data_IF_920485864661
#
_entry.id   IF_920485864661
#
_cell.length_a   1.000
_cell.length_b   1.000
_cell.length_c   1.000
_cell.angle_alpha   90.00
_cell.angle_beta   90.00
_cell.angle_gamma   90.00
#
_symmetry.space_group_name_H-M   'P 1'
#
loop_
_entity.id
_entity.type
_entity.pdbx_description
1 polymer ?
#
# COMPACT_ATOMS: atom_id res chain seq x y z
N UNK A 1 25.67 -18.48 -7.65
CA UNK A 1 24.86 -17.27 -7.54
C UNK A 1 25.22 -16.96 -6.10
N UNK A 2 25.13 -15.51 -5.80
CA UNK A 2 25.10 -15.03 -4.31
C UNK A 2 23.75 -15.23 -4.02
N UNK A 3 23.96 -15.02 -2.70
CA UNK A 3 22.90 -15.45 -1.81
C UNK A 3 21.42 -13.79 -2.20
N UNK A 4 21.94 -13.14 -2.01
CA UNK A 4 21.40 -11.73 -2.29
C UNK A 4 20.48 -11.99 -3.78
N UNK A 5 21.22 -12.72 -4.71
CA UNK A 5 20.44 -12.77 -6.12
C UNK A 5 19.18 -14.55 -5.75
N UNK A 6 19.68 -14.97 -5.13
CA UNK A 6 18.68 -16.06 -4.75
C UNK A 6 17.59 -15.85 -3.82
N UNK A 7 17.88 -14.13 -3.11
CA UNK A 7 16.54 -13.69 -2.46
C UNK A 7 15.46 -13.20 -3.08
N UNK A 8 16.33 -12.41 -4.13
CA UNK A 8 15.78 -11.21 -4.72
C UNK A 8 14.85 -12.09 -5.85
N UNK A 9 15.16 -13.20 -6.48
CA UNK A 9 14.51 -14.49 -7.17
C UNK A 9 13.27 -14.87 -6.52
N UNK A 10 13.48 -15.35 -5.05
CA UNK A 10 12.38 -15.62 -5.02
C UNK A 10 11.45 -14.79 -4.55
N UNK A 11 11.94 -13.79 -3.90
CA UNK A 11 10.82 -12.53 -3.92
C UNK A 11 9.77 -12.49 -5.27
N UNK A 12 10.83 -11.67 -6.35
CA UNK A 12 10.07 -12.17 -7.66
C UNK A 12 8.87 -13.01 -7.73
N UNK A 13 9.11 -14.20 -7.93
CA UNK A 13 8.45 -15.81 -8.03
C UNK A 13 7.15 -16.05 -7.04
N UNK A 14 7.08 -14.89 -6.13
CA UNK A 14 6.38 -14.83 -4.52
C UNK A 14 5.19 -13.76 -5.43
N UNK A 15 5.48 -12.69 -6.50
CA UNK A 15 4.80 -11.85 -6.65
C UNK A 15 3.95 -11.28 -8.10
N UNK A 16 2.98 -10.99 -8.34
CA UNK A 16 2.47 -11.33 -9.82
C UNK A 16 3.19 -9.98 -10.14
N UNK A 17 3.39 -9.72 -11.27
CA UNK A 17 3.25 -10.38 -12.61
C UNK A 17 4.41 -11.61 -12.91
N UNK A 18 5.55 -11.32 -11.93
CA UNK A 18 6.81 -11.97 -12.34
C UNK A 18 6.66 -13.64 -11.85
N UNK A 19 5.53 -13.72 -10.79
CA UNK A 19 5.26 -15.75 -10.26
C UNK A 19 5.12 -16.22 -11.82
N UNK A 20 4.97 -15.66 -12.99
CA UNK A 20 4.20 -16.65 -14.31
C UNK A 20 5.81 -16.48 -14.82
N UNK A 21 6.58 -15.96 -14.34
CA UNK A 21 8.09 -16.05 -15.52
C UNK A 21 9.03 -17.12 -15.24
N UNK A 22 9.62 -18.01 -15.98
CA UNK A 22 10.22 -18.92 -15.73
C UNK A 22 11.48 -18.94 -14.95
N UNK A 23 12.08 -19.75 -14.07
CA UNK A 23 12.79 -19.66 -13.14
C UNK A 23 14.36 -18.93 -14.11
N UNK A 24 14.74 -19.43 -15.34
CA UNK A 24 16.11 -19.17 -15.61
C UNK A 24 15.64 -17.37 -16.13
N UNK A 25 14.46 -16.81 -16.73
CA UNK A 25 14.25 -15.17 -16.27
C UNK A 25 14.06 -14.80 -15.35
N UNK A 26 13.82 -15.11 -14.31
CA UNK A 26 13.27 -14.74 -12.72
C UNK A 26 15.11 -14.16 -12.53
N UNK A 27 15.93 -15.05 -12.73
CA UNK A 27 17.02 -15.25 -12.42
C UNK A 27 18.20 -14.04 -13.41
N UNK A 28 17.79 -13.96 -14.40
CA UNK A 28 17.91 -12.81 -15.42
C UNK A 28 17.45 -11.60 -14.88
N UNK A 29 16.26 -11.64 -15.13
CA UNK A 29 15.60 -10.08 -14.10
C UNK A 29 16.25 -9.97 -13.13
N UNK A 30 16.53 -10.50 -11.90
CA UNK A 30 17.34 -10.15 -10.93
C UNK A 30 18.48 -9.95 -11.28
N UNK A 31 19.19 -10.17 -11.72
CA UNK A 31 20.59 -9.48 -11.54
C UNK A 31 20.24 -8.31 -12.62
N UNK A 32 19.43 -7.99 -13.18
CA UNK A 32 19.68 -6.41 -13.41
C UNK A 32 18.48 -5.08 -12.63
N UNK A 33 18.31 -5.57 -11.65
CA UNK A 33 17.87 -4.72 -11.25
C UNK A 33 18.56 -4.23 -10.17
N UNK A 34 18.71 -2.86 -9.24
CA UNK A 34 18.97 -1.77 -8.86
C UNK A 34 18.06 -2.23 -7.25
N UNK A 35 18.56 -1.38 -6.31
CA UNK A 35 17.88 -1.47 -4.82
C UNK A 35 17.77 0.17 -4.28
N UNK A 36 16.83 1.09 -4.11
CA UNK A 36 16.63 2.05 -3.81
C UNK A 36 15.80 2.38 -2.82
N UNK A 37 15.98 3.33 -1.71
CA UNK A 37 15.74 3.34 -0.38
C UNK A 37 14.84 4.57 -0.69
N UNK A 38 13.85 4.73 -0.19
CA UNK A 38 13.15 5.90 -0.11
C UNK A 38 12.11 6.04 1.47
N UNK A 39 13.16 7.53 1.20
CA UNK A 39 12.59 7.68 2.95
C UNK A 39 11.04 8.31 2.90
N UNK A 40 10.19 7.93 3.94
CA UNK A 40 8.85 8.91 4.08
C UNK A 40 8.53 10.32 3.64
N UNK A 41 7.47 10.59 2.42
CA UNK A 41 7.92 11.48 1.68
C UNK A 41 8.05 11.56 0.30
N UNK A 42 9.59 10.66 0.00
CA UNK A 42 10.00 10.94 -0.97
C UNK A 42 9.09 10.66 -2.34
N UNK A 43 9.25 11.19 -3.68
CA UNK A 43 8.59 11.36 -4.66
C UNK A 43 9.37 10.58 -5.70
N UNK A 44 9.26 9.30 -6.07
CA UNK A 44 10.26 8.59 -6.72
C UNK A 44 9.76 9.37 -8.74
N UNK A 45 8.53 9.22 -8.84
CA UNK A 45 7.71 9.63 -9.67
C UNK A 45 6.98 10.82 -9.78
N UNK A 46 7.22 11.92 -10.51
CA UNK A 46 6.64 12.89 -10.37
C UNK A 46 5.20 12.61 -11.56
N UNK A 47 4.21 13.95 -11.03
CA UNK A 47 3.20 14.03 -12.24
C UNK A 47 3.59 15.55 -13.49
N UNK A 48 3.42 14.62 -14.86
CA UNK A 48 3.75 15.81 -15.92
C UNK A 48 5.56 15.48 -16.20
N UNK A 49 5.89 14.57 -15.27
CA UNK A 49 7.56 14.00 -15.84
C UNK A 49 7.77 12.69 -16.23
N UNK A 50 8.69 12.36 -17.20
CA UNK A 50 9.07 11.47 -17.45
C UNK A 50 9.30 10.12 -16.51
N UNK A 51 9.42 8.87 -16.08
CA UNK A 51 9.83 8.10 -15.48
C UNK A 51 10.65 7.10 -16.32
N UNK A 52 11.77 6.72 -16.52
CA UNK A 52 12.60 5.38 -16.69
C UNK A 52 12.96 4.44 -16.24
N UNK A 53 12.21 4.24 -15.17
CA UNK A 53 12.37 2.40 -14.48
C UNK A 53 10.59 1.82 -14.38
N UNK A 54 10.77 0.73 -13.89
CA UNK A 54 9.70 -0.24 -13.57
C UNK A 54 10.13 -0.21 -11.73
N UNK A 55 9.69 0.26 -11.33
CA UNK A 55 9.81 0.25 -9.41
C UNK A 55 9.07 -1.21 -9.21
N UNK A 56 9.40 -2.11 -7.98
CA UNK A 56 8.75 -2.83 -7.45
C UNK A 56 9.08 -2.83 -5.85
N UNK A 57 8.09 -2.53 -4.93
CA UNK A 57 8.13 -1.95 -3.78
C UNK A 57 8.84 -4.05 -2.92
N UNK A 58 10.02 -3.65 -2.51
CA UNK A 58 10.20 -5.02 -1.55
C UNK A 58 9.83 -4.68 -0.11
N UNK A 59 9.47 -3.34 0.40
CA UNK A 59 9.33 -3.59 1.77
C UNK A 59 8.49 -1.92 1.62
N UNK A 60 7.70 -1.92 2.41
CA UNK A 60 7.26 -0.26 2.56
C UNK A 60 5.50 -0.36 1.86
N UNK A 61 5.17 1.25 1.54
CA UNK A 61 4.46 1.60 0.73
C UNK A 61 4.61 3.09 0.18
N UNK A 62 3.51 2.75 -1.56
CA UNK A 62 3.57 4.10 -1.83
C UNK A 62 2.10 4.44 -2.50
N UNK A 63 2.17 5.71 -2.10
CA UNK A 63 0.61 6.20 -2.73
C UNK A 63 0.28 6.70 -4.05
N UNK A 64 -0.68 6.42 -5.15
CA UNK A 64 -0.26 6.88 -6.36
C UNK A 64 -1.62 8.45 -6.20
N UNK A 65 -1.17 9.33 -6.45
CA UNK A 65 -1.63 10.66 -6.11
C UNK A 65 -1.76 11.21 -7.51
N UNK A 66 -3.09 11.52 -7.48
CA UNK A 66 -4.04 12.02 -9.01
C UNK A 66 -3.89 13.51 -8.73
N UNK A 67 -4.42 14.03 -9.47
CA UNK A 67 -4.71 15.69 -9.42
C UNK A 67 -5.35 16.09 -8.25
N UNK A 68 -5.28 17.59 -7.77
CA UNK A 68 -5.87 18.18 -6.35
C UNK A 68 -5.30 17.37 -4.93
N UNK A 69 -4.08 16.00 -5.36
CA UNK A 69 -3.73 15.33 -3.95
C UNK A 69 -4.56 14.35 -3.95
N UNK A 70 -5.56 13.85 -4.36
CA UNK A 70 -6.49 12.69 -4.50
C UNK A 70 -5.84 11.55 -4.57
N UNK A 71 -6.15 10.17 -3.45
CA UNK A 71 -5.21 9.14 -3.18
C UNK A 71 -6.11 8.37 -4.38
N UNK A 72 -5.93 7.77 -5.30
CA UNK A 72 -6.05 6.93 -5.96
C UNK A 72 -6.02 5.30 -5.63
N UNK A 73 -4.51 5.26 -5.40
CA UNK A 73 -4.43 3.66 -4.73
C UNK A 73 -3.31 4.15 -4.34
N UNK A 74 -2.79 2.92 -3.22
CA UNK A 74 -1.64 2.44 -2.59
C UNK A 74 -1.28 1.51 -2.75
N UNK A 75 0.16 0.93 -3.26
CA UNK A 75 1.23 -0.03 -3.32
C UNK A 75 1.85 -0.03 -2.72
N UNK A 76 1.88 -1.31 -1.99
CA UNK A 76 2.22 -2.06 -0.86
C UNK A 76 3.82 -3.37 -1.25
N UNK A 77 3.92 -4.06 -0.48
CA UNK A 77 5.15 -5.10 -1.09
C UNK A 77 4.83 -6.08 -1.91
N UNK A 78 5.79 -5.81 -2.53
CA UNK A 78 5.17 -7.02 -4.25
C UNK A 78 4.77 -6.38 -5.31
N UNK A 79 4.04 -5.03 -5.05
CA UNK A 79 3.19 -4.13 -6.33
C UNK A 79 4.43 -3.28 -6.42
N UNK A 80 3.85 -2.93 -8.15
CA UNK A 80 4.94 -2.14 -8.78
C UNK A 80 4.24 -0.95 -9.15
N UNK A 81 4.77 0.10 -9.33
CA UNK A 81 4.83 1.74 -10.37
C UNK A 81 5.62 1.81 -11.17
N UNK A 82 5.16 3.15 -11.54
CA UNK A 82 5.90 3.81 -12.64
C UNK A 82 6.11 2.76 -14.29
N UNK A 83 5.18 2.02 -14.42
CA UNK A 83 5.06 1.52 -15.68
C UNK A 83 4.38 2.44 -16.62
N UNK A 84 3.76 3.11 -16.45
CA UNK A 84 2.86 4.35 -17.63
C UNK A 84 3.61 4.60 -18.92
N UNK A 85 4.66 5.41 -18.53
CA UNK A 85 5.85 5.39 -18.93
C UNK A 85 6.37 5.17 -20.19
N UNK A 86 6.99 3.56 -19.74
CA UNK A 86 7.56 2.48 -19.85
C UNK A 86 6.43 1.88 -20.98
N UNK A 87 5.16 1.84 -21.17
CA UNK A 87 4.46 1.52 -22.11
C UNK A 87 4.00 3.02 -23.24
N UNK A 88 4.79 3.69 -23.06
CA UNK A 88 4.74 5.04 -24.37
C UNK A 88 3.52 6.26 -23.73
N UNK A 89 3.37 6.01 -22.83
CA UNK A 89 3.05 7.47 -22.14
C UNK A 89 4.39 8.39 -21.97
N UNK A 90 3.78 10.02 -22.44
CA UNK A 90 4.80 10.43 -22.15
C UNK A 90 5.02 10.75 -21.27
N UNK A 91 4.17 11.25 -20.05
CA UNK A 91 4.70 11.45 -18.98
C UNK A 91 3.72 11.01 -18.31
N UNK A 92 4.24 10.45 -16.88
CA UNK A 92 3.54 10.17 -15.26
C UNK A 92 2.10 10.90 -15.17
N UNK A 93 0.97 10.45 -15.46
CA UNK A 93 -0.39 10.95 -15.04
C UNK A 93 -0.30 11.12 -13.31
N UNK A 94 0.64 10.85 -12.87
CA UNK A 94 0.14 11.03 -11.02
C UNK A 94 1.44 11.27 -10.53
N UNK A 95 1.78 11.23 -8.97
CA UNK A 95 2.37 11.23 -7.91
C UNK A 95 2.83 10.28 -7.40
N UNK A 96 3.63 9.66 -7.34
CA UNK A 96 4.02 8.46 -6.65
C UNK A 96 4.93 8.56 -5.34
N UNK A 97 3.83 8.97 -4.04
CA UNK A 97 4.93 9.30 -2.41
C UNK A 97 5.15 7.82 -1.85
N UNK A 98 6.36 7.94 -1.22
CA UNK A 98 6.61 6.87 -0.48
C UNK A 98 5.71 7.31 0.87
N UNK A 99 4.80 6.21 1.81
CA UNK A 99 4.34 6.79 2.51
C UNK A 99 4.76 5.94 4.04
N UNK A 100 5.90 5.77 3.81
CA UNK A 100 6.89 4.98 4.72
C UNK A 100 7.93 5.03 4.44
N UNK A 101 9.25 4.31 5.21
CA UNK A 101 10.44 4.69 4.81
C UNK A 101 10.85 2.89 3.66
N UNK A 102 10.55 2.87 2.73
CA UNK A 102 10.52 1.89 1.64
C UNK A 102 11.90 1.41 1.01
N UNK A 103 12.26 -0.01 0.65
CA UNK A 103 12.91 -0.05 -0.02
C UNK A 103 12.22 -1.14 -1.37
N UNK A 104 13.05 -0.48 -2.67
CA UNK A 104 12.17 -0.94 -4.08
C UNK A 104 13.16 -1.17 -4.49
N UNK A 105 12.82 -1.88 -5.48
CA UNK A 105 13.69 -2.77 -6.84
C UNK A 105 13.46 -1.43 -7.50
N UNK A 106 14.06 -1.32 -8.66
CA UNK A 106 14.14 -0.43 -9.92
C UNK A 106 14.75 -1.22 -11.48
N UNK A 107 14.05 -1.29 -12.20
CA UNK A 107 14.71 -1.96 -13.83
C UNK A 107 14.52 -0.96 -14.50
N UNK A 108 15.66 -0.75 -15.60
CA UNK A 108 15.99 0.01 -16.56
C UNK A 108 14.86 -0.24 -17.47
N UNK A 109 13.96 0.78 -18.31
CA UNK A 109 13.34 0.86 -19.14
C UNK A 109 13.64 -0.15 -20.48
N UNK A 110 14.83 -0.38 -20.72
CA UNK A 110 15.54 -1.00 -21.85
C UNK A 110 15.36 -2.51 -21.61
N UNK A 111 15.33 -2.65 -20.22
CA UNK A 111 15.34 -4.23 -19.27
C UNK A 111 13.74 -4.50 -19.79
N UNK A 112 13.06 -3.67 -18.97
CA UNK A 112 11.39 -4.22 -18.78
C UNK A 112 11.08 -4.08 -20.47
N UNK A 113 10.96 -3.34 -21.19
CA UNK A 113 10.96 -3.39 -22.72
C UNK A 113 11.50 -4.69 -23.26
N UNK A 114 12.42 -5.21 -22.92
CA UNK A 114 13.18 -6.64 -23.71
C UNK A 114 12.10 -7.93 -22.91
N UNK A 115 11.98 -7.59 -21.18
CA UNK A 115 10.82 -8.59 -20.66
C UNK A 115 9.59 -8.52 -21.52
N UNK A 116 8.97 -7.25 -21.40
CA UNK A 116 7.58 -7.08 -22.14
C UNK A 116 7.88 -7.66 -23.09
N UNK A 117 8.49 -7.31 -24.50
CA UNK A 117 8.37 -7.89 -25.76
C UNK A 117 8.81 -10.14 -25.61
N UNK A 118 9.16 -10.13 -24.85
CA UNK A 118 9.74 -11.47 -24.81
C UNK A 118 8.63 -12.59 -23.80
N UNK A 119 7.57 -11.77 -22.96
CA UNK A 119 6.59 -11.59 -22.14
C UNK A 119 5.23 -11.00 -22.63
N UNK A 120 4.38 -12.01 -23.30
CA UNK A 120 2.93 -10.30 -23.82
C UNK A 120 1.91 -10.70 -22.85
N UNK A 121 2.11 -11.41 -21.85
CA UNK A 121 1.49 -11.73 -20.51
C UNK A 121 1.61 -10.94 -19.58
N UNK A 122 2.98 -10.28 -19.63
CA UNK A 122 3.46 -9.03 -18.85
C UNK A 122 3.17 -7.88 -19.32
N UNK A 123 2.90 -7.80 -20.27
CA UNK A 123 2.86 -6.85 -21.02
C UNK A 123 1.37 -6.28 -21.09
N UNK A 124 0.32 -7.23 -20.97
CA UNK A 124 -1.25 -7.08 -21.08
C UNK A 124 -1.78 -6.66 -18.91
N UNK A 125 -0.91 -7.38 -18.37
CA UNK A 125 -0.81 -7.33 -17.01
C UNK A 125 -0.79 -5.56 -16.69
N UNK A 126 0.45 -5.04 -16.65
CA UNK A 126 0.66 -3.83 -16.61
C UNK A 126 -0.11 -2.78 -17.55
N UNK A 127 -0.73 -2.92 -18.80
CA UNK A 127 -1.83 -2.24 -19.11
C UNK A 127 -3.37 -2.78 -18.58
N UNK A 128 -3.23 -3.54 -18.43
CA UNK A 128 -4.96 -4.05 -17.80
C UNK A 128 -4.53 -2.96 -15.88
N UNK A 129 -3.52 -2.61 -15.32
CA UNK A 129 -3.51 -1.84 -14.38
C UNK A 129 -3.08 -0.43 -14.45
N UNK A 130 -2.71 0.27 -15.74
CA UNK A 130 -2.68 0.96 -15.95
C UNK A 130 -4.36 1.51 -16.42
N UNK A 131 -5.35 1.16 -16.95
CA UNK A 131 -6.72 1.02 -17.11
C UNK A 131 -7.44 1.26 -15.45
N UNK A 132 -7.30 0.34 -15.19
CA UNK A 132 -7.61 0.33 -13.57
C UNK A 132 -7.55 1.82 -12.67
N UNK A 133 -6.26 2.05 -13.01
CA UNK A 133 -6.00 3.58 -12.01
C UNK A 133 -6.88 4.68 -12.67
N UNK A 134 -6.90 4.82 -13.98
CA UNK A 134 -7.25 5.56 -14.73
C UNK A 134 -8.98 5.50 -14.62
N UNK A 135 -9.17 4.07 -14.54
CA UNK A 135 -10.84 4.35 -14.22
C UNK A 135 -11.09 4.95 -12.93
N UNK A 136 -10.13 4.28 -11.81
CA UNK A 136 -10.56 5.10 -10.54
C UNK A 136 -10.48 6.63 -10.61
N UNK A 137 -9.85 7.37 -10.99
CA UNK A 137 -9.39 8.39 -11.35
C UNK A 137 -10.30 8.92 -12.31
N UNK A 138 -10.81 8.67 -13.26
CA UNK A 138 -12.64 9.19 -13.79
C UNK A 138 -13.36 8.98 -12.64
N UNK A 139 -13.89 8.31 -12.48
CA UNK A 139 -15.11 8.07 -11.48
C UNK A 139 -15.09 9.11 -10.29
N UNK A 140 -13.34 9.52 -9.44
CA UNK A 140 -13.60 10.30 -8.50
C UNK A 140 -13.55 11.78 -9.22
N UNK A 141 -13.19 12.23 -10.40
CA UNK A 141 -13.24 13.21 -11.20
C UNK A 141 -14.89 13.44 -11.76
N UNK A 142 -15.20 12.39 -11.78
CA UNK A 142 -16.77 12.79 -12.54
C UNK A 142 -17.55 12.48 -11.29
N UNK A 143 -17.26 11.68 -9.90
CA UNK A 143 -17.87 12.04 -9.12
C UNK A 143 -17.97 13.90 -8.60
N UNK A 144 -18.79 14.26 -9.11
CA UNK A 144 -18.93 15.56 -8.82
C UNK A 144 -18.83 15.85 -7.16
N UNK A 145 -18.10 16.92 -6.88
CA UNK A 145 -17.94 16.80 -5.42
C UNK A 145 -18.89 16.61 -4.40
N UNK A 146 -18.43 15.38 -4.39
CA UNK A 146 -19.98 14.79 -3.32
C UNK A 146 -20.16 15.28 -1.92
N UNK A 147 -21.50 15.53 -1.77
CA UNK A 147 -22.01 16.14 -0.55
C UNK A 147 -20.83 16.04 0.49
N UNK A 148 -20.69 14.08 0.54
CA UNK A 148 -19.90 13.62 1.51
C UNK A 148 -18.39 14.18 1.81
N UNK A 149 -17.77 15.17 0.55
CA UNK A 149 -16.30 16.07 0.79
C UNK A 149 -16.48 17.19 1.43
N UNK A 150 -18.36 17.89 1.25
CA UNK A 150 -18.29 19.15 1.76
C UNK A 150 -19.23 18.60 3.51
N UNK A 151 -19.65 17.77 3.32
CA UNK A 151 -20.44 17.74 4.46
C UNK A 151 -19.29 17.64 5.75
N UNK A 152 -19.28 18.46 7.13
CA UNK A 152 -18.69 18.76 7.89
C UNK A 152 -18.46 17.51 8.87
N UNK A 153 -17.53 17.52 9.31
CA UNK A 153 -16.75 15.58 10.37
C UNK A 153 -18.13 15.33 11.12
N UNK A 154 -18.32 17.07 11.99
CA UNK A 154 -19.62 16.59 12.87
C UNK A 154 -20.86 15.86 12.34
N UNK A 155 -21.17 15.92 11.26
CA UNK A 155 -22.08 15.13 10.33
C UNK A 155 -22.05 14.23 10.17
N UNK A 156 -20.95 13.43 10.29
CA UNK A 156 -20.21 11.83 9.76
C UNK A 156 -20.17 11.27 11.38
N UNK A 157 -19.28 12.45 12.30
CA UNK A 157 -18.71 11.96 13.76
C UNK A 157 -19.90 10.92 14.44
N UNK A 158 -20.15 9.73 14.81
CA UNK A 158 -20.95 9.23 15.82
C UNK A 158 -20.86 9.78 16.81
N UNK A 159 -21.87 10.10 17.80
CA UNK A 159 -22.01 10.27 19.09
C UNK A 159 -21.96 9.76 20.07
N UNK A 160 -22.14 8.11 19.66
CA UNK A 160 -22.56 6.90 19.94
C UNK A 160 -21.16 6.07 20.14
N UNK A 161 -20.35 6.92 20.83
CA UNK A 161 -18.99 6.15 21.12
C UNK A 161 -18.16 5.70 21.90
N UNK A 162 -18.45 4.17 21.88
CA UNK A 162 -18.05 2.91 22.25
C UNK A 162 -16.57 3.31 23.04
N UNK A 163 -17.12 3.44 24.38
CA UNK A 163 -15.33 3.52 25.92
C UNK A 163 -15.30 2.14 26.32
N UNK A 164 -14.07 2.49 27.04
CA UNK A 164 -13.42 1.23 28.11
C UNK A 164 -12.72 2.06 28.61
N UNK A 165 -12.22 1.38 29.97
CA UNK A 165 -11.14 1.61 30.86
C UNK A 165 -9.95 0.95 30.73
N UNK A 166 -8.35 1.78 31.06
CA UNK A 166 -7.44 1.33 30.63
C UNK A 166 -6.83 0.15 31.98
N UNK A 167 -7.94 0.17 32.46
CA UNK A 167 -8.05 -1.47 33.63
C UNK A 167 -8.74 -2.14 33.48
N UNK A 168 -9.48 -2.29 31.68
CA UNK A 168 -10.23 -3.26 31.11
C UNK A 168 -9.35 -4.63 30.49
N UNK A 169 -9.72 -5.78 30.73
CA UNK A 169 -8.46 -6.75 30.05
C UNK A 169 -8.75 -6.61 28.81
N UNK A 170 -7.97 -7.27 28.01
CA UNK A 170 -7.50 -6.99 26.15
C UNK A 170 -8.80 -8.11 25.95
N UNK A 171 -9.28 -9.67 26.60
CA UNK A 171 -10.53 -9.86 26.37
C UNK A 171 -11.57 -9.48 26.43
N UNK A 172 -11.78 -9.01 27.15
CA UNK A 172 -13.17 -8.16 27.51
C UNK A 172 -13.16 -6.83 26.44
N UNK A 173 -11.75 -6.17 26.50
CA UNK A 173 -12.19 -4.96 25.64
C UNK A 173 -12.68 -5.72 23.98
N UNK A 174 -11.97 -7.58 23.43
CA UNK A 174 -11.86 -7.47 22.64
C UNK A 174 -14.14 -8.58 22.11
N UNK A 175 -13.98 -8.40 23.38
CA UNK A 175 -15.56 -9.25 23.46
C UNK A 175 -16.58 -8.05 23.11
N UNK A 176 -16.16 -6.88 23.71
CA UNK A 176 -17.15 -5.75 23.68
C UNK A 176 -16.83 -5.20 22.25
N UNK A 177 -16.23 -5.13 21.39
CA UNK A 177 -15.69 -4.80 20.19
C UNK A 177 -16.81 -5.78 19.35
N UNK A 178 -16.68 -7.28 19.46
CA UNK A 178 -17.55 -8.12 18.64
C UNK A 178 -18.92 -8.02 19.07
N UNK A 179 -19.42 -7.76 20.54
CA UNK A 179 -21.11 -7.45 21.08
C UNK A 179 -21.62 -6.27 19.80
N UNK A 180 -20.93 -5.16 19.74
CA UNK A 180 -21.32 -4.15 19.69
C UNK A 180 -20.82 -3.91 18.29
N UNK A 181 -20.17 -4.75 17.41
CA UNK A 181 -19.75 -4.56 16.26
C UNK A 181 -19.00 -3.48 15.95
N UNK A 182 -18.54 -3.16 16.50
CA UNK A 182 -17.38 -2.07 16.15
C UNK A 182 -15.83 -2.30 16.50
N UNK A 183 -14.87 -2.51 15.46
CA UNK A 183 -13.44 -2.19 15.40
C UNK A 183 -12.77 -1.81 16.11
N UNK A 184 -13.09 -0.89 16.93
CA UNK A 184 -12.68 -0.09 17.57
C UNK A 184 -13.07 0.84 19.25
N UNK A 185 -12.60 0.49 20.19
CA UNK A 185 -12.76 1.41 21.69
C UNK A 185 -11.93 2.53 21.92
N UNK A 186 -12.43 3.53 22.61
CA UNK A 186 -11.68 5.14 23.23
C UNK A 186 -11.57 4.50 24.85
N UNK A 187 -10.50 4.44 25.09
CA UNK A 187 -10.07 4.01 26.31
C UNK A 187 -10.19 5.21 26.90
N UNK A 188 -10.51 5.45 28.54
CA UNK A 188 -10.75 6.75 28.83
C UNK A 188 -10.43 7.19 30.75
N UNK A 189 -10.24 7.75 30.91
CA UNK A 189 -9.81 7.62 32.65
C UNK A 189 -10.54 9.28 33.06
N UNK A 190 -11.26 8.16 34.36
CA UNK A 190 -12.55 8.99 35.24
C UNK A 190 -13.21 10.16 34.66
N UNK A 191 -13.81 10.68 34.83
CA UNK A 191 -14.85 12.02 33.80
C UNK A 191 -14.69 12.33 32.32
N UNK A 192 -14.23 10.85 31.43
CA UNK A 192 -14.31 10.75 30.08
C UNK A 192 -12.84 11.75 29.14
N UNK A 193 -11.92 11.49 30.26
CA UNK A 193 -10.71 12.22 29.75
C UNK A 193 -10.24 11.04 28.66
N UNK A 194 -9.89 11.07 27.41
CA UNK A 194 -9.35 10.55 26.27
C UNK A 194 -7.84 10.13 26.90
N UNK A 195 -7.72 9.07 26.81
CA UNK A 195 -6.08 8.08 26.76
C UNK A 195 -5.73 7.47 25.58
N UNK A 196 -6.78 7.10 25.32
CA UNK A 196 -6.12 6.22 23.70
C UNK A 196 -7.47 5.56 23.03
N UNK A 197 -6.80 4.77 22.09
CA UNK A 197 -8.04 3.91 21.13
C UNK A 197 -7.28 2.71 21.11
N UNK A 198 -7.81 1.01 21.25
CA UNK A 198 -7.51 0.05 20.66
C UNK A 198 -8.64 -0.45 19.48
N UNK A 199 -7.88 -0.77 18.99
CA UNK A 199 -8.74 -1.24 17.33
C UNK A 199 -8.21 -2.62 17.36
N UNK A 200 -8.87 -3.49 16.10
CA UNK A 200 -8.74 -4.75 16.21
C UNK A 200 -7.33 -5.32 15.54
N UNK A 201 -6.55 -3.95 14.95
CA UNK A 201 -5.21 -4.08 14.18
C UNK A 201 -4.23 -4.16 15.30
N UNK A 202 -4.45 -3.26 16.36
CA UNK A 202 -3.79 -3.84 18.07
C UNK A 202 -3.65 -4.96 18.53
N UNK A 203 -5.09 -5.68 18.36
CA UNK A 203 -5.42 -7.05 19.06
C UNK A 203 -4.50 -7.96 18.01
N UNK A 204 -4.45 -7.92 17.03
CA UNK A 204 -3.80 -8.75 16.19
C UNK A 204 -2.63 -8.60 16.09
N UNK A 205 -1.88 -7.81 15.88
CA UNK A 205 0.04 -7.08 15.58
C UNK A 205 0.64 -7.04 17.18
N UNK A 206 -0.30 -6.47 17.95
CA UNK A 206 0.22 -6.31 19.30
C UNK A 206 0.38 -7.41 20.24
N UNK A 207 -1.50 -8.11 20.23
CA UNK A 207 -1.04 -9.34 21.48
C UNK A 207 -1.65 -10.90 20.57
N UNK A 208 -1.80 -11.33 19.63
CA UNK A 208 -2.01 -12.21 19.31
C UNK A 208 -0.73 -12.55 18.21
N UNK A 209 -0.02 -11.52 17.57
CA UNK A 209 1.01 -11.80 16.95
C UNK A 209 2.25 -12.32 18.12
N UNK A 210 2.25 -11.63 18.59
CA UNK A 210 3.29 -11.67 20.04
C UNK A 210 3.27 -12.59 21.19
N UNK A 211 2.19 -13.43 20.58
CA UNK A 211 1.44 -13.96 22.90
C UNK A 211 1.31 -13.60 23.44
N UNK A 212 0.66 -12.14 23.27
CA UNK A 212 0.96 -11.92 24.66
C UNK A 212 -0.80 -12.18 25.32
N UNK A 213 -0.55 -12.03 26.80
CA UNK A 213 -1.51 -12.62 27.83
C UNK A 213 -3.22 -11.70 27.41
N UNK A 214 -4.20 -12.18 27.00
CA UNK A 214 -5.10 -11.41 26.92
C UNK A 214 -5.70 -11.09 28.39
N UNK A 215 -4.89 -11.66 29.38
CA UNK A 215 -6.01 -11.05 30.66
C UNK A 215 -5.09 -9.80 31.19
N UNK A 216 -4.11 -9.45 30.16
CA UNK A 216 -3.40 -7.89 30.82
C UNK A 216 -4.77 -7.00 29.87
N UNK A 217 -4.32 -5.47 31.25
CA UNK A 217 -4.84 -4.34 30.39
C UNK A 217 -4.68 -3.64 29.51
N UNK A 218 -5.67 -3.29 28.18
CA UNK A 218 -5.28 -2.70 27.16
C UNK A 218 -4.29 -1.22 27.41
#
# INVERSE_FOLDING_TARGET
MSVELDEVTSFLAQHEPFSRLPEEELATLAGQLSIIYLRRGDTPVHRGETNEFLHIIRTGAVDVIGEDGVLLDRREAGLTFGYSTLQGEPTSAYDMVAVEDSLVFTLPQQAFSALAQSNPDLGRFFSAQSRQVRAAARELADAAPSDVLRTPLSDLARTDVLTTVASTTIADAAQLMTERGVSSLLVTHGQQKLEGIVTDRDLRSRVLAVGLSTTRPV
#
